data_IF_782419048322
#
_entry.id   IF_782419048322
#
_cell.length_a   1.000
_cell.length_b   1.000
_cell.length_c   1.000
_cell.angle_alpha   90.00
_cell.angle_beta   90.00
_cell.angle_gamma   90.00
#
_symmetry.space_group_name_H-M   'P 1'
#
loop_
_entity.id
_entity.type
_entity.pdbx_description
1 polymer ?
#
# COMPACT_ATOMS: atom_id res chain seq x y z
N UNK A 1 6.46 -24.51 -3.69
CA UNK A 1 7.36 -24.75 -2.67
C UNK A 1 8.46 -25.67 -3.36
N UNK A 2 9.61 -25.54 -4.09
CA UNK A 2 10.41 -26.71 -4.70
C UNK A 2 11.76 -26.69 -3.56
N UNK A 3 12.24 -27.85 -4.34
CA UNK A 3 13.74 -28.23 -3.56
C UNK A 3 14.78 -27.55 -3.44
N UNK A 4 14.55 -26.28 -4.68
CA UNK A 4 15.26 -24.82 -4.17
C UNK A 4 15.14 -23.77 -2.64
N UNK A 5 13.71 -24.11 -2.71
CA UNK A 5 13.37 -23.39 -1.13
C UNK A 5 13.70 -23.45 -0.05
N UNK A 6 13.78 -25.12 0.31
CA UNK A 6 14.23 -25.98 1.04
C UNK A 6 15.77 -25.82 1.62
N UNK A 7 16.34 -26.18 0.28
CA UNK A 7 17.77 -25.62 0.42
C UNK A 7 17.93 -24.40 0.83
N UNK A 8 17.51 -23.12 0.41
CA UNK A 8 17.85 -22.09 0.62
C UNK A 8 17.75 -21.68 2.00
N UNK A 9 16.56 -21.99 3.00
CA UNK A 9 16.01 -22.09 4.11
C UNK A 9 17.23 -22.90 5.13
N UNK A 10 17.68 -24.11 4.83
CA UNK A 10 19.12 -24.53 5.12
C UNK A 10 20.73 -23.63 5.35
N UNK A 11 20.86 -23.28 4.13
CA UNK A 11 21.87 -22.63 4.18
C UNK A 11 22.15 -21.15 4.33
N UNK A 12 20.66 -20.46 4.20
CA UNK A 12 20.42 -18.89 4.95
C UNK A 12 20.96 -18.43 6.28
N UNK A 13 20.59 -19.39 7.20
CA UNK A 13 21.25 -19.28 8.38
C UNK A 13 22.80 -18.79 8.77
N UNK A 14 23.43 -20.02 8.05
CA UNK A 14 25.18 -19.81 7.89
C UNK A 14 25.32 -18.88 6.50
N UNK A 15 24.54 -18.51 5.75
CA UNK A 15 24.88 -17.14 4.76
C UNK A 15 24.78 -15.94 5.82
N UNK A 16 23.91 -15.98 7.11
CA UNK A 16 23.99 -15.29 7.41
C UNK A 16 24.84 -14.16 8.95
N UNK A 17 25.71 -15.16 8.98
CA UNK A 17 26.45 -15.53 10.12
C UNK A 17 28.33 -15.32 9.99
N UNK A 18 28.28 -14.84 8.11
CA UNK A 18 29.27 -13.91 7.45
C UNK A 18 29.69 -12.66 7.78
N UNK A 19 30.44 -12.52 7.41
CA UNK A 19 30.89 -10.76 7.20
C UNK A 19 29.93 -10.57 5.92
N UNK A 20 30.56 -11.33 4.72
CA UNK A 20 29.60 -11.44 3.18
C UNK A 20 28.30 -11.11 3.44
N UNK A 21 27.82 -12.09 4.17
CA UNK A 21 26.58 -12.23 4.10
C UNK A 21 25.64 -10.87 4.85
N UNK A 22 26.26 -10.12 5.98
CA UNK A 22 25.89 -9.04 6.53
C UNK A 22 25.71 -8.04 5.44
N UNK A 23 27.01 -8.03 4.61
CA UNK A 23 27.45 -6.86 4.04
C UNK A 23 26.58 -6.56 2.54
N UNK A 24 25.96 -8.15 2.53
CA UNK A 24 25.21 -8.34 0.98
C UNK A 24 23.62 -7.77 1.78
N UNK A 25 22.97 -8.39 2.76
CA UNK A 25 22.22 -7.73 3.67
C UNK A 25 21.83 -6.22 3.34
N UNK A 26 22.88 -5.18 3.85
CA UNK A 26 23.33 -4.59 4.40
C UNK A 26 23.16 -3.38 2.75
N UNK A 27 23.47 -3.85 1.81
CA UNK A 27 23.76 -3.60 0.61
C UNK A 27 22.28 -3.77 0.13
N UNK A 28 21.59 -4.30 0.24
CA UNK A 28 19.79 -4.77 -0.32
C UNK A 28 19.35 -4.11 0.55
N UNK A 29 19.67 -3.94 1.81
CA UNK A 29 18.27 -2.42 2.73
C UNK A 29 19.13 -1.05 2.19
N UNK A 30 20.02 -1.20 1.77
CA UNK A 30 19.86 0.60 0.95
C UNK A 30 19.35 0.45 -0.72
N UNK A 31 19.29 -0.39 -0.94
CA UNK A 31 18.90 -0.33 -2.35
C UNK A 31 17.91 0.05 -2.16
N UNK A 32 16.73 -0.59 -1.03
CA UNK A 32 14.99 -0.86 -0.69
C UNK A 32 15.28 0.89 -0.08
N UNK A 33 15.89 1.03 1.02
CA UNK A 33 15.76 2.33 0.93
C UNK A 33 15.79 3.60 -0.39
N UNK A 34 17.01 3.67 -0.93
CA UNK A 34 17.28 4.51 -2.82
C UNK A 34 15.71 4.10 -3.32
N UNK A 35 15.43 3.27 -3.51
CA UNK A 35 13.90 2.64 -4.40
C UNK A 35 12.76 3.55 -3.61
N UNK A 36 12.92 3.22 -2.29
CA UNK A 36 11.51 4.16 -1.82
C UNK A 36 11.54 5.50 -1.51
N UNK A 37 12.52 6.16 -1.45
CA UNK A 37 13.22 7.36 -1.71
C UNK A 37 12.73 8.10 -3.20
N UNK A 38 12.89 7.43 -4.06
CA UNK A 38 12.76 7.49 -5.62
C UNK A 38 10.82 7.95 -5.54
N UNK A 39 10.20 6.70 -4.98
CA UNK A 39 9.06 6.50 -4.78
C UNK A 39 8.20 8.06 -4.57
N UNK A 40 9.08 8.15 -3.58
CA UNK A 40 8.36 9.41 -2.78
C UNK A 40 9.05 10.35 -3.31
N UNK A 41 10.01 10.67 -3.69
CA UNK A 41 10.13 11.92 -4.38
C UNK A 41 9.63 12.01 -5.44
N UNK A 42 9.31 11.14 -6.61
CA UNK A 42 8.34 11.08 -7.75
C UNK A 42 6.59 11.40 -7.89
N UNK A 43 6.20 10.69 -6.48
CA UNK A 43 4.53 11.21 -5.44
C UNK A 43 4.56 12.76 -5.34
N UNK A 44 5.74 13.31 -4.63
CA UNK A 44 5.81 14.31 -4.53
C UNK A 44 5.86 15.68 -5.93
N UNK A 45 6.44 15.06 -7.02
CA UNK A 45 6.60 15.68 -8.07
C UNK A 45 5.46 15.79 -8.59
N UNK A 46 4.57 14.70 -8.91
CA UNK A 46 3.34 14.29 -9.29
C UNK A 46 1.91 15.06 -8.49
N UNK A 47 2.35 15.39 -7.27
CA UNK A 47 1.14 15.60 -6.69
C UNK A 47 -0.27 16.68 -6.73
N UNK A 48 0.52 17.59 -7.11
CA UNK A 48 -0.37 18.77 -7.73
C UNK A 48 -1.50 18.28 -9.47
N UNK A 49 -0.66 17.30 -9.96
CA UNK A 49 -1.17 16.87 -11.17
C UNK A 49 -1.98 15.20 -11.00
N UNK A 50 -1.86 14.63 -9.84
CA UNK A 50 -2.47 13.51 -9.33
C UNK A 50 -3.56 13.19 -9.59
N UNK A 51 -4.43 14.33 -9.23
CA UNK A 51 -6.42 13.95 -9.61
C UNK A 51 -6.31 13.64 -10.50
N UNK A 52 -5.76 14.05 -11.49
CA UNK A 52 -6.70 14.10 -13.11
C UNK A 52 -5.63 13.12 -13.64
N UNK A 53 -4.10 12.93 -13.35
CA UNK A 53 -3.95 11.50 -14.08
C UNK A 53 -4.29 9.94 -13.85
N UNK A 54 -5.08 10.50 -11.83
CA UNK A 54 -5.59 8.94 -11.76
C UNK A 54 -7.02 8.73 -12.20
N UNK A 55 -7.56 9.93 -12.95
CA UNK A 55 -9.11 9.81 -13.30
C UNK A 55 -8.69 9.58 -14.24
N UNK A 56 -7.38 9.95 -15.59
CA UNK A 56 -7.13 8.95 -16.31
C UNK A 56 -7.07 7.40 -16.62
N UNK A 57 -6.57 7.33 -15.83
CA UNK A 57 -5.71 5.43 -15.39
C UNK A 57 -6.94 4.93 -15.19
N UNK A 58 -8.07 5.10 -13.91
CA UNK A 58 -9.39 4.51 -14.20
C UNK A 58 -10.10 4.59 -15.16
N UNK A 59 -10.20 5.49 -15.42
CA UNK A 59 -11.29 5.26 -16.64
C UNK A 59 -12.65 5.47 -16.53
N UNK A 60 -13.33 4.59 -16.79
CA UNK A 60 -14.85 4.54 -16.68
C UNK A 60 -14.64 3.43 -15.08
N UNK A 61 -13.58 2.95 -14.44
CA UNK A 61 -14.11 2.04 -13.30
C UNK A 61 -14.22 3.15 -12.23
N UNK A 62 -15.85 2.73 -11.51
CA UNK A 62 -15.76 3.00 -10.60
C UNK A 62 -15.82 2.84 -9.38
N UNK A 63 -14.81 3.35 -9.01
CA UNK A 63 -13.67 2.93 -7.47
C UNK A 63 -14.27 3.63 -6.18
N UNK A 64 -15.24 4.30 -6.07
CA UNK A 64 -16.35 4.69 -5.09
C UNK A 64 -17.32 3.58 -5.18
N UNK A 65 -17.78 2.90 -5.90
CA UNK A 65 -18.98 2.00 -6.14
C UNK A 65 -18.48 0.70 -5.03
N UNK A 66 -16.90 0.03 -5.41
CA UNK A 66 -16.70 -0.64 -5.57
C UNK A 66 -16.07 -0.48 -3.30
N UNK A 67 -15.60 0.06 -3.06
CA UNK A 67 -15.25 0.50 -1.92
C UNK A 67 -16.25 0.36 -1.15
N UNK A 68 -17.64 1.32 -1.18
CA UNK A 68 -18.49 1.17 -0.46
C UNK A 68 -19.04 0.02 -0.19
N UNK A 69 -19.13 -0.56 -1.35
CA UNK A 69 -19.65 -2.15 -1.31
C UNK A 69 -19.31 -3.08 0.16
N UNK A 70 -17.53 -2.74 -0.13
CA UNK A 70 -16.52 -3.87 0.59
C UNK A 70 -16.56 -3.59 2.44
N UNK A 71 -17.50 -1.66 2.21
CA UNK A 71 -16.98 -1.59 3.81
C UNK A 71 -17.89 -1.98 4.28
N UNK A 72 -17.47 -2.57 5.90
CA UNK A 72 -18.57 -3.59 6.70
C UNK A 72 -19.95 -2.40 7.39
N UNK A 73 -21.12 -2.76 7.28
CA UNK A 73 -22.31 -1.85 8.20
C UNK A 73 -21.80 -1.31 9.68
N UNK A 74 -20.66 -2.08 10.12
CA UNK A 74 -20.38 -1.57 11.46
C UNK A 74 -19.35 -1.08 11.65
N UNK A 75 -18.79 -0.60 10.60
CA UNK A 75 -17.30 -0.24 10.68
C UNK A 75 -16.69 0.90 11.50
N UNK A 76 -16.18 1.16 12.54
CA UNK A 76 -15.95 2.08 12.72
C UNK A 76 -14.89 2.70 12.55
N UNK A 77 -13.55 2.27 12.10
CA UNK A 77 -12.01 2.72 12.03
C UNK A 77 -12.06 2.15 10.38
N UNK A 78 -11.92 3.14 9.72
CA UNK A 78 -11.38 2.71 8.13
C UNK A 78 -10.02 3.39 7.65
N UNK A 79 -8.94 2.43 7.30
CA UNK A 79 -7.62 3.10 6.74
C UNK A 79 -7.45 2.86 5.04
N UNK A 80 -7.09 4.39 4.50
CA UNK A 80 -6.96 4.00 3.17
C UNK A 80 -4.89 4.15 3.08
N UNK A 81 -4.40 3.38 2.80
CA UNK A 81 -3.31 3.08 2.87
C UNK A 81 -2.91 3.50 1.26
N UNK A 82 -1.39 4.79 1.09
CA UNK A 82 -1.48 5.17 -0.08
C UNK A 82 -2.39 6.26 -0.23
N UNK A 83 -2.91 6.83 0.91
CA UNK A 83 -4.32 7.79 0.78
C UNK A 83 -3.84 8.60 -0.47
N UNK A 84 -2.81 9.08 -1.10
CA UNK A 84 -2.29 10.28 -1.71
C UNK A 84 -2.89 11.71 -1.54
N UNK A 85 -3.80 12.52 -2.21
CA UNK A 85 -4.82 13.50 -2.11
C UNK A 85 -6.05 13.20 -1.42
N UNK A 86 -6.04 12.13 -0.92
CA UNK A 86 -7.59 12.13 -0.03
C UNK A 86 -8.61 11.88 -0.74
N UNK A 87 -8.94 11.54 -2.34
CA UNK A 87 -9.83 11.02 -2.49
C UNK A 87 -10.88 9.54 -2.22
N UNK A 88 -10.30 8.46 -1.82
CA UNK A 88 -11.07 7.39 -1.15
C UNK A 88 -11.00 7.84 -0.08
N UNK A 89 -10.76 9.00 0.89
CA UNK A 89 -11.13 9.32 1.71
C UNK A 89 -12.58 9.89 2.17
N UNK A 90 -12.46 10.70 0.95
CA UNK A 90 -13.83 11.34 0.49
C UNK A 90 -14.96 10.70 0.11
N UNK A 91 -14.78 9.56 -0.19
CA UNK A 91 -15.63 8.52 -0.71
C UNK A 91 -16.08 7.75 0.74
N UNK A 92 -15.51 7.63 2.00
CA UNK A 92 -15.53 6.56 2.96
C UNK A 92 -15.98 7.78 3.98
N UNK A 93 -16.50 8.82 4.19
CA UNK A 93 -17.11 9.59 4.59
C UNK A 93 -18.48 9.41 4.84
N UNK A 94 -18.79 8.88 6.03
CA UNK A 94 -20.01 9.02 6.45
C UNK A 94 -20.51 7.33 7.05
N UNK A 95 -19.44 6.86 6.08
CA UNK A 95 -19.11 4.95 5.81
C UNK A 95 -18.54 4.54 7.03
N UNK A 96 -17.80 4.94 7.73
CA UNK A 96 -17.14 4.81 9.18
C UNK A 96 -17.24 6.04 9.40
N UNK A 97 -17.09 5.87 11.50
CA UNK A 97 -16.85 6.90 12.38
C UNK A 97 -15.57 7.12 12.20
N UNK A 98 -14.72 7.07 12.06
CA UNK A 98 -12.75 7.33 11.77
C UNK A 98 -12.55 7.06 10.92
N UNK A 99 -11.52 7.74 10.01
CA UNK A 99 -10.84 7.71 9.23
C UNK A 99 -9.00 7.81 9.29
N UNK A 100 -8.25 6.81 8.90
CA UNK A 100 -7.23 7.07 8.55
C UNK A 100 -6.63 6.79 7.41
N UNK A 101 -5.76 8.21 6.80
CA UNK A 101 -5.29 8.22 5.78
C UNK A 101 -3.66 8.09 6.12
N UNK A 102 -2.61 7.13 5.37
CA UNK A 102 -1.66 7.07 5.68
C UNK A 102 -0.85 7.35 4.17
N UNK A 103 0.08 8.24 3.75
CA UNK A 103 0.91 8.00 2.97
C UNK A 103 2.44 8.70 2.96
N UNK A 104 3.56 7.93 2.48
CA UNK A 104 5.02 8.02 2.20
C UNK A 104 5.08 9.30 1.42
N UNK A 105 4.55 10.64 0.89
CA UNK A 105 4.79 11.50 0.46
C UNK A 105 4.18 12.85 1.58
N UNK A 106 4.76 13.81 1.90
CA UNK A 106 4.22 14.75 2.69
C UNK A 106 3.79 16.11 1.88
N UNK A 107 4.05 15.71 0.26
CA UNK A 107 3.22 16.60 -1.07
C UNK A 107 1.70 16.36 -0.89
N UNK A 108 1.38 14.93 -1.31
CA UNK A 108 0.05 14.37 -1.55
C UNK A 108 -0.66 14.34 0.36
N UNK A 109 0.09 14.67 1.38
CA UNK A 109 -1.22 14.72 2.48
C UNK A 109 -1.34 16.20 2.97
N UNK A 110 -0.19 17.21 2.50
CA UNK A 110 -0.86 18.40 2.46
C UNK A 110 -2.23 18.94 1.43
N UNK A 111 -2.11 18.10 0.22
CA UNK A 111 -3.15 18.38 -0.32
C UNK A 111 -4.32 17.48 -0.18
N UNK A 112 -4.20 16.58 0.80
CA UNK A 112 -5.49 15.70 1.32
C UNK A 112 -5.80 16.71 2.65
N UNK A 113 -4.69 17.17 3.38
CA UNK A 113 -5.46 18.17 4.61
C UNK A 113 -6.19 19.29 3.43
N UNK A 114 -5.90 19.97 2.74
CA UNK A 114 -6.56 21.33 2.17
C UNK A 114 -7.76 20.52 1.10
N UNK A 115 -7.84 19.15 0.74
CA UNK A 115 -9.51 18.71 0.11
C UNK A 115 -10.50 18.73 1.52
N UNK A 116 -9.81 18.36 2.94
CA UNK A 116 -10.65 18.45 3.87
C UNK A 116 -11.11 19.39 4.61
N UNK A 117 -9.87 20.27 4.59
CA UNK A 117 -10.25 21.94 5.13
C UNK A 117 -10.21 22.34 6.35
N UNK A 118 -11.52 22.65 6.78
CA UNK A 118 -11.92 22.65 7.93
C UNK A 118 -13.13 21.41 8.47
N UNK A 119 -13.08 20.97 7.60
CA UNK A 119 -13.68 19.11 7.80
C UNK A 119 -12.98 17.96 8.14
N UNK A 120 -11.81 18.34 9.26
CA UNK A 120 -11.17 16.93 9.40
C UNK A 120 -11.38 16.27 10.34
N UNK A 121 -12.93 16.84 11.24
CA UNK A 121 -13.54 15.74 12.13
C UNK A 121 -13.69 14.01 12.19
N UNK A 122 -13.35 13.56 12.33
CA UNK A 122 -12.65 12.16 12.66
C UNK A 122 -11.84 11.64 11.19
N UNK A 123 -10.87 12.31 10.62
CA UNK A 123 -9.59 12.28 9.90
C UNK A 123 -8.84 12.50 10.08
N UNK A 124 -7.78 11.39 10.27
CA UNK A 124 -6.24 11.88 10.42
C UNK A 124 -5.58 10.85 9.89
N UNK A 125 -4.56 12.03 9.10
CA UNK A 125 -3.63 12.41 8.52
C UNK A 125 -2.45 11.90 8.75
N UNK A 126 -1.51 10.58 8.49
CA UNK A 126 -0.29 10.11 8.79
C UNK A 126 0.83 10.05 7.97
N UNK A 127 2.28 10.69 8.28
CA UNK A 127 3.00 10.39 6.98
C UNK A 127 3.33 8.62 7.72
N UNK A 128 3.73 7.88 6.53
CA UNK A 128 4.82 6.76 7.00
C UNK A 128 4.48 5.81 5.88
N UNK A 129 5.54 4.64 6.21
CA UNK A 129 5.61 4.17 4.73
C UNK A 129 4.88 2.47 5.12
N UNK A 130 4.63 1.64 3.93
CA UNK A 130 3.29 0.83 4.20
C UNK A 130 3.89 -0.66 4.73
N UNK A 131 5.58 -0.77 4.58
CA UNK A 131 6.01 -1.44 4.91
C UNK A 131 6.34 -1.57 6.84
N UNK A 132 6.11 0.02 7.48
CA UNK A 132 5.73 0.11 8.63
C UNK A 132 5.01 0.99 8.88
N UNK A 133 4.00 0.70 8.85
CA UNK A 133 2.31 1.13 8.82
C UNK A 133 2.45 2.28 10.68
N UNK A 134 2.13 3.23 10.24
CA UNK A 134 1.70 4.53 11.78
C UNK A 134 0.41 4.02 12.67
N UNK A 135 0.39 2.81 12.28
CA UNK A 135 -1.50 2.41 13.17
C UNK A 135 -0.96 1.08 13.99
N UNK A 136 -1.37 1.01 15.04
CA UNK A 136 -1.20 0.06 16.22
C UNK A 136 -1.81 -1.27 15.50
N UNK A 137 -1.58 -2.08 16.07
CA UNK A 137 -1.96 -3.61 16.43
C UNK A 137 -3.72 -3.98 15.88
N UNK A 138 -4.35 -3.80 14.84
CA UNK A 138 -5.89 -4.12 14.99
C UNK A 138 -6.40 -3.04 15.29
N UNK A 139 -6.18 -1.97 14.37
CA UNK A 139 -6.65 -0.62 14.72
C UNK A 139 -7.93 -0.41 13.74
N UNK A 140 -7.71 -1.07 12.62
CA UNK A 140 -9.06 -0.89 11.46
C UNK A 140 -9.51 -1.99 11.54
N UNK A 141 -11.11 -1.87 11.31
CA UNK A 141 -11.84 -2.33 11.08
C UNK A 141 -11.77 -2.99 9.64
N UNK A 142 -11.86 -1.38 8.36
CA UNK A 142 -11.62 -1.84 7.46
C UNK A 142 -10.47 -0.98 6.79
N UNK A 143 -9.64 -1.91 5.88
CA UNK A 143 -8.66 -1.44 5.11
C UNK A 143 -8.70 -0.83 3.62
N UNK A 144 -8.43 0.10 2.98
CA UNK A 144 -8.48 0.34 1.30
C UNK A 144 -7.00 0.30 1.46
N UNK A 145 -6.41 -0.16 -0.15
CA UNK A 145 -5.42 0.18 -0.81
C UNK A 145 -6.05 0.10 -1.96
N UNK A 146 -5.55 1.43 -2.85
CA UNK A 146 -5.75 1.57 -4.70
C UNK A 146 -4.63 1.90 -4.86
N UNK A 147 -4.38 1.00 -5.72
CA UNK A 147 -3.55 1.14 -7.15
C UNK A 147 -1.54 1.71 -6.31
N UNK A 148 -1.66 1.19 -5.36
CA UNK A 148 -0.18 1.28 -4.70
C UNK A 148 1.41 0.43 -4.44
N UNK A 149 0.29 -1.24 -4.67
CA UNK A 149 0.80 -2.00 -4.23
C UNK A 149 2.22 -2.09 -5.17
N UNK A 150 1.74 -2.07 -6.24
CA UNK A 150 2.84 -2.13 -7.65
C UNK A 150 4.02 -0.81 -7.84
N UNK A 151 3.68 0.05 -6.77
CA UNK A 151 4.70 0.95 -6.69
C UNK A 151 5.98 0.60 -5.59
N UNK A 152 5.53 -0.66 -4.21
CA UNK A 152 6.16 -1.17 -3.39
C UNK A 152 7.74 -2.11 -3.83
N UNK A 153 8.29 -1.37 -3.36
CA UNK A 153 9.65 -2.50 -2.86
C UNK A 153 9.80 -4.03 -2.41
N UNK A 154 8.53 -3.97 -1.25
CA UNK A 154 8.19 -5.53 -1.05
C UNK A 154 6.84 -4.97 -0.70
N UNK A 155 6.13 -5.62 -1.38
CA UNK A 155 4.73 -5.76 -1.05
C UNK A 155 4.12 -7.15 -0.17
N UNK A 156 4.78 -7.94 0.41
CA UNK A 156 4.43 -8.83 1.15
C UNK A 156 4.67 -7.84 2.16
N UNK A 157 5.63 -7.52 2.56
CA UNK A 157 6.15 -6.98 4.01
C UNK A 157 4.55 -5.44 4.24
N UNK A 158 4.46 -4.58 3.31
CA UNK A 158 2.89 -4.13 3.19
C UNK A 158 1.54 -5.10 3.68
N UNK A 159 1.94 -6.55 3.49
CA UNK A 159 0.39 -7.11 3.48
C UNK A 159 0.78 -8.00 4.90
N UNK A 160 2.08 -8.31 5.22
CA UNK A 160 2.21 -8.27 6.76
C UNK A 160 1.86 -7.19 7.73
N UNK A 161 2.27 -6.35 7.03
CA UNK A 161 2.08 -4.72 7.89
C UNK A 161 0.08 -4.61 7.85
N UNK A 162 -0.50 -5.10 7.12
CA UNK A 162 -2.15 -4.66 6.68
C UNK A 162 -2.73 -6.17 7.49
N UNK A 163 -1.87 -6.86 7.74
CA UNK A 163 -2.60 -8.57 8.64
C UNK A 163 -2.55 -8.11 10.33
N UNK A 164 -1.48 -6.76 10.42
CA UNK A 164 -1.39 -6.60 11.64
C UNK A 164 -2.05 -5.54 12.37
N UNK A 165 -2.49 -4.54 11.44
CA UNK A 165 -3.50 -3.70 11.77
C UNK A 165 -4.71 -3.70 11.73
N UNK A 166 -5.06 -4.99 11.03
CA UNK A 166 -6.25 -5.30 10.50
C UNK A 166 -7.29 -5.72 11.47
N UNK A 167 -7.97 -5.55 12.36
CA UNK A 167 -8.95 -6.16 13.18
C UNK A 167 -9.20 -7.26 13.38
N UNK A 168 -9.48 -8.38 14.13
CA UNK A 168 -10.29 -9.79 13.76
C UNK A 168 -11.38 -10.01 13.28
N UNK A 169 -11.74 -10.40 12.19
CA UNK A 169 -13.54 -10.19 11.02
C UNK A 169 -12.67 -8.68 10.15
N UNK A 170 -12.09 -8.17 10.59
CA UNK A 170 -11.87 -6.76 9.43
C UNK A 170 -11.50 -6.93 8.29
N UNK A 171 -12.28 -6.29 6.96
CA UNK A 171 -12.00 -6.92 6.01
C UNK A 171 -10.55 -5.92 5.09
N UNK A 172 -9.80 -5.92 3.94
CA UNK A 172 -9.32 -5.14 3.38
C UNK A 172 -9.61 -5.47 1.59
N UNK A 173 -9.88 -4.25 1.22
CA UNK A 173 -10.18 -4.15 -0.18
C UNK A 173 -8.60 -3.51 -0.82
N UNK A 174 -8.04 -4.75 -1.65
CA UNK A 174 -7.02 -4.65 -2.56
C UNK A 174 -7.68 -3.79 -3.84
N UNK A 175 -7.03 -2.88 -4.66
CA UNK A 175 -7.00 -2.64 -6.26
C UNK A 175 -6.21 -2.35 -6.86
N UNK A 176 -5.67 -3.35 -7.19
CA UNK A 176 -4.51 -2.99 -7.99
C UNK A 176 -4.63 -3.48 -10.04
N UNK A 177 -3.35 -3.24 -10.62
CA UNK A 177 -3.31 -3.48 -11.87
C UNK A 177 -2.98 -4.92 -12.02
N UNK A 178 -4.14 -5.52 -12.76
CA UNK A 178 -3.98 -7.16 -13.51
C UNK A 178 -2.36 -7.12 -14.14
N UNK A 179 -1.76 -8.47 -14.14
CA UNK A 179 -0.54 -8.40 -14.84
C UNK A 179 -0.57 -8.26 -16.39
N UNK A 180 0.58 -7.07 -16.70
CA UNK A 180 0.39 -6.42 -18.27
C UNK A 180 1.96 -6.59 -18.60
N UNK A 181 2.37 -6.13 -19.51
CA UNK A 181 3.62 -6.29 -20.37
C UNK A 181 3.77 -4.72 -20.66
N UNK A 182 3.12 -3.72 -20.77
CA UNK A 182 3.38 -2.14 -20.69
C UNK A 182 4.99 -1.83 -20.05
N UNK A 183 5.71 -2.01 -20.31
CA UNK A 183 7.27 -1.64 -19.89
C UNK A 183 7.25 0.09 -19.79
N UNK A 184 6.63 0.84 -20.42
CA UNK A 184 6.52 2.30 -20.56
C UNK A 184 5.92 2.74 -19.20
N UNK A 185 5.44 1.80 -18.63
CA UNK A 185 4.54 2.28 -17.10
C UNK A 185 5.19 2.52 -15.63
N UNK A 186 6.79 1.58 -16.03
CA UNK A 186 7.72 1.69 -15.15
C UNK A 186 8.44 3.40 -15.43
N UNK A 187 8.51 3.60 -16.36
CA UNK A 187 9.32 5.15 -16.81
C UNK A 187 8.36 6.31 -16.71
N UNK A 188 7.16 6.12 -16.79
CA UNK A 188 6.30 7.51 -17.35
C UNK A 188 5.36 7.19 -15.33
N UNK A 189 5.37 6.32 -14.79
CA UNK A 189 4.49 6.21 -13.57
C UNK A 189 4.90 5.64 -12.37
N UNK A 190 6.07 5.27 -12.44
CA UNK A 190 7.42 4.54 -11.52
C UNK A 190 6.96 2.93 -10.80
N UNK A 191 5.87 2.54 -11.71
CA UNK A 191 5.58 1.39 -11.50
C UNK A 191 6.88 0.44 -10.99
N UNK A 192 7.09 -0.34 -10.07
CA UNK A 192 8.13 -1.53 -9.81
C UNK A 192 7.22 -2.90 -10.57
N UNK A 193 6.38 -3.18 -10.62
CA UNK A 193 5.54 -4.22 -10.92
C UNK A 193 4.65 -4.16 -11.85
N UNK A 194 4.66 -4.68 -13.27
CA UNK A 194 3.81 -4.31 -14.20
C UNK A 194 2.46 -5.05 -13.71
N UNK A 195 1.37 -4.96 -12.87
CA UNK A 195 0.68 -5.82 -12.13
C UNK A 195 0.78 -7.09 -11.39
N UNK A 196 -0.13 -7.53 -11.09
CA UNK A 196 -0.74 -8.60 -9.93
C UNK A 196 -1.17 -9.69 -10.69
N UNK A 197 -0.71 -10.87 -10.55
CA UNK A 197 -2.08 -11.95 -11.17
C UNK A 197 -2.75 -12.40 -9.54
N UNK A 198 -4.53 -12.48 -10.35
CA UNK A 198 -5.08 -13.40 -9.03
C UNK A 198 -4.16 -14.11 -8.04
N UNK A 199 -3.79 -15.36 -9.00
CA UNK A 199 -3.32 -16.62 -7.82
C UNK A 199 -2.27 -15.66 -7.27
N UNK A 200 -1.30 -14.97 -7.94
CA UNK A 200 -0.57 -14.58 -7.11
C UNK A 200 -0.56 -13.74 -5.97
N UNK A 201 -1.24 -12.92 -5.99
CA UNK A 201 -1.98 -12.27 -5.00
C UNK A 201 -2.90 -12.83 -4.30
N UNK A 202 -3.52 -13.81 -4.38
CA UNK A 202 -4.46 -14.60 -3.14
C UNK A 202 -3.47 -15.18 -2.58
N UNK A 203 -2.81 -15.97 -3.11
CA UNK A 203 -1.06 -16.57 -2.83
C UNK A 203 -0.45 -15.59 -1.29
N UNK A 204 -0.22 -14.55 -1.97
CA UNK A 204 0.73 -13.46 -1.21
C UNK A 204 -0.13 -13.11 0.42
N UNK A 205 -1.46 -13.19 -0.01
CA UNK A 205 -2.26 -12.70 0.72
C UNK A 205 -3.00 -13.88 2.08
N UNK A 206 -2.81 -15.33 1.99
CA UNK A 206 -2.64 -16.08 2.25
C UNK A 206 -1.67 -16.15 3.56
N UNK A 207 -0.13 -16.08 2.58
CA UNK A 207 0.91 -15.79 3.26
C UNK A 207 0.91 -15.23 4.74
N UNK A 208 0.79 -13.62 4.29
CA UNK A 208 0.14 -12.57 5.33
C UNK A 208 -0.89 -13.44 6.67
N UNK A 209 -1.84 -14.02 6.10
CA UNK A 209 -2.65 -14.27 7.34
C UNK A 209 -4.17 -13.81 6.92
N UNK A 210 -4.20 -13.55 5.73
CA UNK A 210 -5.63 -12.26 5.15
C UNK A 210 -6.29 -13.37 4.21
N UNK A 211 -7.54 -13.58 4.66
CA UNK A 211 -8.39 -14.80 4.07
C UNK A 211 -9.59 -14.04 3.17
#
# INVERSE_FOLDING_TARGET
>A
EGPGHEFLKSVMPHMLDDEAGRADLDSAARIIEERTMKTRQFFNEIADDWDEMNREILGEFSLPEVILKAVPEDCRVAADLGCGTGEVLEHLRGACRELIGVDGSPRMLELARRRFDEHMDGISLRIGELDHLPLRDGEADFICINLVLHHLSRPSAALGEIARVLNPGGRVLITDFDQHLQENMRTSYGDRWLGFSLDDMRSAMERAGLS
#
